data_IF_429934761597
#
_entry.id   IF_429934761597
#
_cell.length_a   1.000
_cell.length_b   1.000
_cell.length_c   1.000
_cell.angle_alpha   90.00
_cell.angle_beta   90.00
_cell.angle_gamma   90.00
#
_symmetry.space_group_name_H-M   'P 1'
#
loop_
_entity.id
_entity.type
_entity.pdbx_description
1 polymer ?
#
# COMPACT_ATOMS: atom_id res chain seq x y z
N UNK A 1 68.91 1.59 -16.28
CA UNK A 1 67.91 0.50 -16.99
C UNK A 1 66.86 0.32 -15.93
N UNK A 2 66.01 1.06 -15.18
CA UNK A 2 65.26 0.19 -14.21
C UNK A 2 63.83 0.88 -13.85
N UNK A 3 62.90 2.24 -15.07
CA UNK A 3 62.24 2.75 -15.21
C UNK A 3 61.07 2.35 -16.05
N UNK A 4 61.39 1.43 -17.01
CA UNK A 4 60.45 1.13 -17.75
C UNK A 4 59.24 0.13 -17.97
N UNK A 5 59.44 -0.31 -16.65
CA UNK A 5 58.15 -1.78 -16.62
C UNK A 5 57.31 -1.45 -16.01
N UNK A 6 57.65 0.32 -15.05
CA UNK A 6 56.30 0.39 -14.23
C UNK A 6 55.01 0.94 -14.71
N UNK A 7 55.65 1.24 -15.96
CA UNK A 7 54.21 2.22 -17.24
C UNK A 7 53.52 1.02 -17.67
N UNK A 8 53.98 -0.02 -17.72
CA UNK A 8 53.79 -0.87 -18.42
C UNK A 8 52.95 -1.77 -17.59
N UNK A 9 52.72 -2.21 -16.58
CA UNK A 9 52.10 -2.68 -15.15
C UNK A 9 51.16 -2.16 -14.71
N UNK A 10 51.01 -0.33 -15.02
CA UNK A 10 49.50 0.25 -15.19
C UNK A 10 48.71 0.29 -15.75
N UNK A 11 48.78 -0.46 -16.73
CA UNK A 11 47.88 -0.31 -18.14
C UNK A 11 47.19 -1.53 -17.82
N UNK A 12 47.93 -2.73 -17.48
CA UNK A 12 47.66 -3.88 -17.51
C UNK A 12 46.87 -3.66 -16.19
N UNK A 13 46.84 -3.01 -14.77
CA UNK A 13 46.03 -3.27 -13.81
C UNK A 13 44.70 -2.14 -14.16
N UNK A 14 44.59 -1.66 -14.97
CA UNK A 14 43.46 -0.62 -15.50
C UNK A 14 42.32 -1.33 -16.81
N UNK A 15 42.54 -2.27 -16.81
CA UNK A 15 41.64 -3.36 -17.85
C UNK A 15 40.85 -3.66 -17.62
N UNK A 16 40.83 -4.21 -15.59
CA UNK A 16 39.90 -5.40 -15.43
C UNK A 16 38.58 -4.20 -14.58
N UNK A 17 38.06 -3.67 -15.03
CA UNK A 17 37.23 -2.82 -14.79
C UNK A 17 36.26 -2.73 -15.27
N UNK A 18 36.14 -3.37 -16.81
CA UNK A 18 34.68 -3.52 -17.41
C UNK A 18 34.51 -4.79 -17.95
N UNK A 19 33.63 -5.33 -16.98
CA UNK A 19 32.28 -6.47 -17.62
C UNK A 19 31.86 -7.10 -16.73
N UNK A 20 31.08 -6.84 -15.83
CA UNK A 20 29.65 -7.55 -15.25
C UNK A 20 28.87 -6.45 -15.35
N UNK A 21 28.21 -6.86 -16.42
CA UNK A 21 26.96 -6.01 -16.96
C UNK A 21 25.60 -7.21 -15.57
N UNK A 22 24.14 -5.88 -15.73
CA UNK A 22 23.42 -6.77 -15.41
C UNK A 22 22.48 -7.86 -15.68
N UNK A 23 22.60 -8.97 -15.53
CA UNK A 23 21.42 -10.11 -15.56
C UNK A 23 20.91 -10.94 -14.78
N UNK A 24 20.17 -10.77 -13.95
CA UNK A 24 18.69 -11.48 -13.61
C UNK A 24 19.02 -13.24 -12.85
N UNK A 25 19.20 -13.17 -11.49
CA UNK A 25 18.00 -14.27 -10.53
C UNK A 25 18.60 -14.44 -9.24
N UNK A 26 18.07 -13.69 -8.24
CA UNK A 26 17.52 -13.79 -7.24
C UNK A 26 17.69 -14.97 -6.64
N UNK A 27 18.67 -15.84 -6.29
CA UNK A 27 18.59 -16.58 -4.97
C UNK A 27 19.43 -16.54 -4.18
N UNK A 28 19.84 -16.09 -2.71
CA UNK A 28 20.83 -16.30 -1.94
C UNK A 28 20.07 -15.90 -0.39
N UNK A 29 20.48 -17.35 0.00
CA UNK A 29 20.09 -17.46 1.50
C UNK A 29 20.83 -16.74 2.07
N UNK A 30 20.91 -16.40 2.65
CA UNK A 30 21.24 -15.12 4.26
C UNK A 30 20.43 -15.26 5.03
N UNK A 31 20.61 -16.09 6.38
CA UNK A 31 19.81 -16.13 7.38
C UNK A 31 20.56 -14.75 8.19
N UNK A 32 19.54 -13.44 8.04
CA UNK A 32 19.56 -13.02 9.43
C UNK A 32 18.29 -12.46 9.71
N UNK A 33 17.66 -11.94 11.35
CA UNK A 33 16.45 -12.02 11.46
C UNK A 33 16.05 -10.34 11.53
N UNK A 34 15.35 -9.93 10.52
CA UNK A 34 14.63 -8.59 10.21
C UNK A 34 13.72 -8.60 8.80
N UNK A 35 12.60 -8.37 8.87
CA UNK A 35 11.61 -8.17 8.04
C UNK A 35 11.78 -9.37 7.10
N UNK A 36 10.32 -9.66 7.25
CA UNK A 36 9.99 -10.60 6.03
C UNK A 36 9.45 -9.65 4.54
N UNK A 37 10.49 -10.13 3.94
CA UNK A 37 10.09 -9.31 2.57
C UNK A 37 9.06 -9.41 1.83
N UNK A 38 7.55 -8.89 2.07
CA UNK A 38 6.71 -9.58 1.75
C UNK A 38 6.50 -8.83 0.29
N UNK A 39 6.50 -9.90 -1.02
CA UNK A 39 5.87 -8.73 -1.95
C UNK A 39 4.56 -8.17 -2.01
N UNK A 40 4.78 -7.13 -2.61
CA UNK A 40 3.73 -5.92 -2.58
C UNK A 40 3.00 -6.14 -3.64
N UNK A 41 1.08 -5.80 -4.21
CA UNK A 41 0.90 -5.49 -5.12
C UNK A 41 0.26 -4.04 -4.98
N UNK A 42 0.67 -3.47 -6.49
CA UNK A 42 0.16 -2.03 -6.35
C UNK A 42 -1.65 -2.03 -7.24
N UNK A 43 -2.49 -1.33 -6.16
CA UNK A 43 -3.94 -1.16 -7.11
C UNK A 43 -3.51 0.18 -7.64
N UNK A 44 -4.21 0.57 -9.08
CA UNK A 44 -4.30 2.01 -9.37
C UNK A 44 -5.46 2.08 -10.18
N UNK A 45 -6.64 3.20 -9.40
CA UNK A 45 -7.68 3.33 -10.03
C UNK A 45 -7.56 4.44 -10.88
N UNK A 46 -7.66 4.45 -12.27
CA UNK A 46 -7.61 5.10 -13.29
C UNK A 46 -8.31 6.38 -13.49
N UNK A 47 -10.04 5.70 -12.73
CA UNK A 47 -10.98 7.20 -12.83
C UNK A 47 -10.67 8.19 -12.00
N UNK A 48 -10.08 8.26 -10.76
CA UNK A 48 -9.33 9.59 -9.60
C UNK A 48 -8.07 9.52 -9.61
N UNK A 49 -6.82 8.66 -10.36
CA UNK A 49 -6.24 8.71 -10.02
C UNK A 49 -5.47 8.80 -8.55
N UNK A 50 -5.44 7.19 -8.35
CA UNK A 50 -5.23 7.10 -6.75
C UNK A 50 -4.61 5.66 -7.27
N UNK A 51 -3.27 5.68 -6.10
CA UNK A 51 -2.73 4.06 -6.30
C UNK A 51 -2.53 3.87 -4.56
N UNK A 52 -2.92 2.57 -4.09
CA UNK A 52 -2.16 2.17 -2.82
C UNK A 52 -1.52 0.31 -3.12
N UNK A 53 -0.09 0.27 -2.29
CA UNK A 53 0.09 -0.93 -2.11
C UNK A 53 -0.27 -1.85 -0.94
N UNK A 54 -0.42 -2.87 -1.39
CA UNK A 54 -0.99 -4.29 -0.04
C UNK A 54 0.04 -5.50 -0.43
N UNK A 55 -0.03 -6.34 0.81
CA UNK A 55 0.36 -7.90 0.60
C UNK A 55 -0.05 -8.54 -0.44
N UNK A 56 0.57 -9.35 -1.68
CA UNK A 56 -0.17 -9.73 -2.88
C UNK A 56 -0.59 -11.21 -2.09
N UNK A 57 -0.14 -11.91 -1.00
CA UNK A 57 -0.95 -13.13 -0.03
C UNK A 57 -3.02 -12.80 0.01
N UNK A 58 -3.11 -11.39 0.23
CA UNK A 58 -4.56 -11.18 0.13
C UNK A 58 -4.89 -11.06 -0.99
N UNK A 59 -6.57 -11.29 -0.97
CA UNK A 59 -7.53 -11.15 -1.92
C UNK A 59 -7.90 -10.07 -2.05
N UNK A 60 -8.49 -9.94 -3.18
CA UNK A 60 -9.24 -8.83 -3.64
C UNK A 60 -10.02 -8.45 -4.23
N UNK A 61 -11.41 -7.62 -4.38
CA UNK A 61 -12.22 -7.09 -5.15
C UNK A 61 -12.36 -5.50 -5.95
N UNK A 62 -12.46 -5.70 -6.92
CA UNK A 62 -12.01 -4.21 -7.75
C UNK A 62 -13.85 -3.40 -8.01
N UNK A 63 -13.94 -2.61 -7.20
CA UNK A 63 -15.01 -1.86 -7.38
C UNK A 63 -14.69 -0.42 -8.50
N UNK A 64 -15.82 -0.65 -9.92
CA UNK A 64 -15.53 0.33 -10.97
C UNK A 64 -16.60 1.71 -10.70
N UNK A 65 -16.34 2.69 -11.35
CA UNK A 65 -17.29 3.45 -11.12
C UNK A 65 -17.97 3.05 -12.44
N UNK A 66 -19.59 3.10 -12.29
CA UNK A 66 -20.66 2.77 -13.33
C UNK A 66 -21.40 3.86 -13.73
N UNK A 67 -21.39 4.70 -15.12
CA UNK A 67 -22.05 5.16 -15.65
C UNK A 67 -23.38 5.15 -15.65
N UNK A 68 -24.13 6.26 -15.39
CA UNK A 68 -25.92 6.46 -15.61
C UNK A 68 -26.05 5.72 -16.92
N UNK A 69 -26.82 4.51 -16.95
CA UNK A 69 -27.86 4.51 -18.42
C UNK A 69 -29.26 4.34 -17.98
N UNK A 70 -29.99 3.57 -19.13
CA UNK A 70 -31.62 3.96 -18.68
C UNK A 70 -32.16 2.42 -17.49
N UNK A 71 -30.69 1.41 -17.66
CA UNK A 71 -31.27 0.91 -16.77
C UNK A 71 -30.25 0.45 -15.26
N UNK A 72 -29.12 1.41 -15.16
CA UNK A 72 -28.39 1.42 -14.09
C UNK A 72 -27.85 2.55 -13.68
N UNK A 73 -28.04 3.06 -12.43
CA UNK A 73 -27.86 3.93 -11.99
C UNK A 73 -26.40 4.36 -11.72
N UNK A 74 -26.13 5.32 -11.54
CA UNK A 74 -24.54 5.58 -11.69
C UNK A 74 -23.85 4.87 -10.36
N UNK A 75 -22.77 4.51 -9.80
CA UNK A 75 -22.07 4.76 -9.14
C UNK A 75 -21.67 5.98 -8.74
N UNK A 76 -21.30 6.64 -7.58
CA UNK A 76 -20.15 7.87 -7.34
C UNK A 76 -18.87 7.81 -7.06
N UNK A 77 -18.72 6.26 -6.91
CA UNK A 77 -17.53 6.07 -6.38
C UNK A 77 -16.75 4.72 -7.19
N UNK A 78 -15.28 4.69 -6.88
CA UNK A 78 -14.19 3.53 -7.32
C UNK A 78 -13.75 2.84 -6.51
N UNK A 79 -12.92 1.93 -6.14
CA UNK A 79 -11.93 1.92 -5.84
C UNK A 79 -11.87 -0.19 -4.95
N UNK A 80 -10.99 -0.17 -4.42
CA UNK A 80 -10.96 -1.40 -3.96
C UNK A 80 -11.02 -2.22 -2.62
N UNK A 81 -11.78 -3.65 -2.38
CA UNK A 81 -11.68 -4.28 -1.05
C UNK A 81 -10.59 -4.92 -1.27
N UNK A 82 -10.10 -4.82 -0.14
CA UNK A 82 -8.80 -6.38 0.14
C UNK A 82 -9.58 -6.94 1.56
N UNK A 83 -9.38 -8.51 1.19
CA UNK A 83 -9.68 -9.18 2.48
C UNK A 83 -8.72 -10.08 3.17
N UNK A 84 -8.77 -9.91 4.30
CA UNK A 84 -7.59 -10.65 4.80
C UNK A 84 -7.70 -11.98 5.37
N UNK A 85 -6.96 -12.96 5.42
CA UNK A 85 -6.76 -14.70 5.77
C UNK A 85 -8.22 -14.94 4.71
N UNK A 86 -8.70 -15.01 3.72
CA UNK A 86 -9.88 -15.19 3.11
C UNK A 86 -10.93 -15.05 3.32
N UNK A 87 -11.21 -14.34 4.57
CA UNK A 87 -12.40 -14.19 5.01
C UNK A 87 -12.92 -12.59 4.84
N UNK A 88 -14.28 -12.65 4.03
CA UNK A 88 -14.74 -11.24 3.31
C UNK A 88 -15.17 -10.24 4.33
N UNK A 89 -15.72 -10.59 5.56
CA UNK A 89 -16.26 -10.11 6.61
C UNK A 89 -14.87 -9.19 7.53
N UNK A 90 -13.55 -9.59 7.26
CA UNK A 90 -12.54 -8.63 7.40
C UNK A 90 -11.69 -8.26 6.10
N UNK A 91 -12.54 -7.06 6.22
CA UNK A 91 -11.48 -6.08 5.23
C UNK A 91 -11.20 -4.78 5.36
N UNK A 92 -10.87 -4.44 4.15
CA UNK A 92 -10.30 -2.71 3.77
C UNK A 92 -10.75 -2.42 2.57
N UNK A 93 -11.64 -1.49 2.72
CA UNK A 93 -12.33 -1.07 1.74
C UNK A 93 -11.57 0.69 1.20
N UNK A 94 -11.12 0.60 0.28
CA UNK A 94 -10.33 1.90 -0.10
C UNK A 94 -11.11 2.60 -1.04
N UNK A 95 -11.61 3.97 -1.16
CA UNK A 95 -12.30 4.15 -2.72
C UNK A 95 -12.10 5.79 -2.25
N UNK A 96 -12.29 6.39 -3.85
CA UNK A 96 -12.77 7.47 -3.49
C UNK A 96 -13.93 8.10 -4.58
N UNK A 97 -14.41 8.99 -4.27
CA UNK A 97 -15.82 8.95 -4.69
C UNK A 97 -15.91 10.83 -5.13
N UNK A 98 -16.88 10.98 -5.63
CA UNK A 98 -17.57 12.52 -6.60
C UNK A 98 -18.41 12.90 -5.33
N UNK A 99 -17.90 14.06 -4.30
CA UNK A 99 -18.46 14.76 -3.43
C UNK A 99 -18.00 14.41 -1.99
N UNK A 100 -18.41 14.94 -1.23
CA UNK A 100 -17.62 14.59 0.19
C UNK A 100 -18.33 13.47 0.87
N UNK A 101 -17.44 12.93 1.70
CA UNK A 101 -17.32 11.64 2.19
C UNK A 101 -17.78 12.54 3.53
N UNK A 102 -18.82 11.60 4.02
CA UNK A 102 -19.35 12.26 5.48
C UNK A 102 -18.02 11.27 6.52
N UNK A 103 -17.66 12.82 7.70
CA UNK A 103 -17.24 12.41 8.79
C UNK A 103 -17.85 11.65 9.81
N UNK A 104 -17.34 10.86 10.31
CA UNK A 104 -17.66 9.83 11.88
C UNK A 104 -18.02 10.68 12.49
N UNK A 105 -19.08 10.67 13.58
CA UNK A 105 -19.30 11.35 14.35
C UNK A 105 -18.13 11.35 15.85
N UNK A 106 -17.42 12.20 15.92
CA UNK A 106 -15.87 12.22 16.34
C UNK A 106 -16.19 11.73 18.01
N UNK A 107 -17.58 11.08 18.89
CA UNK A 107 -17.78 11.17 19.63
C UNK A 107 -17.70 9.59 19.89
N UNK A 108 -17.91 9.24 18.83
CA UNK A 108 -17.71 7.77 19.22
C UNK A 108 -16.61 6.78 18.87
N UNK A 109 -15.55 7.88 18.25
CA UNK A 109 -13.94 7.41 17.99
C UNK A 109 -13.20 8.28 18.36
N UNK A 110 -11.57 7.35 18.81
CA UNK A 110 -10.33 7.76 18.51
C UNK A 110 -10.03 8.48 17.66
N UNK A 111 -9.58 9.65 17.08
CA UNK A 111 -8.82 10.77 16.50
C UNK A 111 -7.68 10.72 16.50
N UNK A 112 -7.25 10.61 14.80
CA UNK A 112 -5.40 11.00 14.92
C UNK A 112 -5.66 11.88 13.84
N UNK A 113 -4.90 12.35 12.88
CA UNK A 113 -4.37 13.20 12.06
C UNK A 113 -2.91 12.24 11.50
N UNK A 114 -3.31 12.14 9.96
CA UNK A 114 -2.50 11.22 9.71
C UNK A 114 -1.46 11.98 8.14
N UNK A 115 -0.87 12.08 7.92
CA UNK A 115 0.25 11.87 6.86
C UNK A 115 0.72 10.41 6.40
N UNK A 116 0.27 10.23 4.95
CA UNK A 116 1.45 9.13 3.44
C UNK A 116 2.38 9.63 3.79
N UNK A 117 2.83 8.63 3.24
CA UNK A 117 4.19 8.64 2.68
C UNK A 117 4.05 9.06 1.58
N UNK A 118 2.94 9.60 0.78
CA UNK A 118 3.39 10.53 0.02
C UNK A 118 3.56 12.01 0.18
N UNK A 119 2.75 12.29 1.34
CA UNK A 119 2.56 13.67 1.93
C UNK A 119 1.11 13.84 1.61
N UNK A 120 0.46 13.09 1.75
CA UNK A 120 -1.62 13.77 1.81
C UNK A 120 -1.48 13.91 3.21
N UNK A 121 -2.57 14.35 3.71
CA UNK A 121 -3.00 14.71 5.17
C UNK A 121 -4.69 13.88 4.70
N UNK A 122 -4.59 13.18 6.22
CA UNK A 122 -5.77 12.94 6.51
C UNK A 122 -6.48 12.61 7.93
N UNK A 123 -7.23 12.42 8.23
CA UNK A 123 -8.11 11.97 9.72
C UNK A 123 -8.06 10.69 9.95
N UNK A 124 -7.96 10.02 10.76
CA UNK A 124 -7.96 8.70 11.16
C UNK A 124 -9.21 8.82 12.53
N UNK A 125 -10.30 7.55 11.97
CA UNK A 125 -11.54 7.59 12.97
C UNK A 125 -11.28 5.87 13.26
N UNK A 126 -10.87 6.25 14.85
CA UNK A 126 -10.92 4.40 15.29
C UNK A 126 -11.92 4.00 16.22
N UNK A 127 -12.27 3.09 16.35
CA UNK A 127 -13.35 2.45 17.68
C UNK A 127 -12.87 0.69 17.55
N UNK A 128 -12.79 0.17 18.76
CA UNK A 128 -12.87 -1.14 18.84
C UNK A 128 -14.63 -1.22 19.35
N UNK A 129 -15.02 -2.16 19.33
CA UNK A 129 -16.00 -2.82 20.00
C UNK A 129 -15.94 -4.19 20.47
N UNK A 130 -16.68 -5.25 21.19
CA UNK A 130 -16.45 -6.73 21.62
C UNK A 130 -15.36 -7.16 21.11
N UNK A 131 -15.80 -7.25 19.72
CA UNK A 131 -15.27 -8.12 19.06
C UNK A 131 -14.50 -7.68 17.79
N UNK A 132 -14.69 -6.56 17.36
CA UNK A 132 -14.50 -6.02 16.17
C UNK A 132 -13.54 -4.63 16.07
N UNK A 133 -12.85 -4.26 15.28
CA UNK A 133 -12.06 -2.91 15.15
C UNK A 133 -12.61 -2.51 13.78
N UNK A 134 -12.80 -1.12 14.10
CA UNK A 134 -13.44 -0.26 12.84
C UNK A 134 -12.30 1.18 12.81
N UNK A 135 -11.79 1.26 11.52
CA UNK A 135 -11.23 2.38 11.19
C UNK A 135 -11.82 3.14 10.27
N UNK A 136 -11.94 4.42 10.18
CA UNK A 136 -12.29 4.72 8.89
C UNK A 136 -11.63 6.02 8.82
N UNK A 137 -10.92 6.53 7.81
CA UNK A 137 -9.96 7.54 7.53
C UNK A 137 -10.62 8.31 6.26
N UNK A 138 -10.32 9.42 6.03
CA UNK A 138 -10.55 10.11 5.31
C UNK A 138 -9.22 11.09 4.56
N UNK A 139 -8.67 10.79 3.15
CA UNK A 139 -7.83 11.45 3.03
C UNK A 139 -7.59 12.07 1.70
N UNK A 140 -7.33 13.30 1.92
CA UNK A 140 -7.31 14.37 0.85
C UNK A 140 -8.73 14.76 0.77
N UNK A 141 -9.35 14.70 1.63
CA UNK A 141 -11.02 14.91 1.36
C UNK A 141 -11.88 13.87 0.91
N UNK A 142 -11.23 13.42 -0.25
CA UNK A 142 -12.25 12.48 -1.33
C UNK A 142 -11.76 11.17 -1.17
N UNK A 143 -10.65 10.83 -0.70
CA UNK A 143 -10.37 8.93 -0.49
C UNK A 143 -10.69 8.67 0.61
N UNK A 144 -11.57 8.15 0.59
CA UNK A 144 -12.06 6.88 1.59
C UNK A 144 -11.37 5.59 2.24
N UNK A 145 -11.24 5.41 3.33
CA UNK A 145 -10.77 3.74 3.96
C UNK A 145 -11.85 3.41 5.08
N UNK A 146 -12.11 2.41 4.68
CA UNK A 146 -12.86 1.55 5.87
C UNK A 146 -12.08 0.38 6.64
N UNK A 147 -11.43 -0.11 7.28
CA UNK A 147 -11.12 -1.28 7.51
C UNK A 147 -12.49 -1.42 8.59
N UNK A 148 -13.07 -2.96 8.93
CA UNK A 148 -13.82 -3.64 9.65
C UNK A 148 -13.42 -4.59 9.68
N UNK A 149 -12.86 -5.48 10.97
CA UNK A 149 -11.87 -6.30 11.05
C UNK A 149 -12.26 -7.02 12.51
N UNK A 150 -12.17 -8.22 12.65
CA UNK A 150 -12.35 -8.87 14.28
C UNK A 150 -10.97 -8.53 14.79
N UNK A 151 -10.97 -8.49 16.07
CA UNK A 151 -10.00 -7.90 16.67
C UNK A 151 -8.47 -8.61 16.53
N UNK A 152 -8.53 -9.95 16.84
CA UNK A 152 -7.33 -11.10 16.93
C UNK A 152 -6.81 -11.08 15.30
N UNK A 153 -7.44 -10.39 14.10
CA UNK A 153 -7.38 -10.59 13.30
C UNK A 153 -6.26 -9.28 12.25
N UNK A 154 -6.96 -8.27 13.20
CA UNK A 154 -6.47 -6.69 12.73
C UNK A 154 -4.85 -6.75 14.04
N UNK A 155 -5.09 -7.37 15.37
CA UNK A 155 -3.75 -7.29 15.85
C UNK A 155 -2.89 -7.88 15.25
N UNK A 156 -3.07 -9.27 14.68
CA UNK A 156 -2.16 -9.65 13.70
C UNK A 156 -1.35 -8.93 12.93
N UNK A 157 -2.31 -8.36 12.01
CA UNK A 157 -2.10 -7.58 10.71
C UNK A 157 -2.26 -6.40 10.53
N UNK A 158 -1.77 -5.83 12.04
CA UNK A 158 -2.11 -4.29 11.67
C UNK A 158 -1.11 -3.26 11.61
N UNK A 159 0.06 -3.72 11.61
CA UNK A 159 1.25 -2.97 10.67
C UNK A 159 1.23 -2.94 9.07
N UNK A 160 0.50 -4.54 8.90
CA UNK A 160 0.58 -4.38 7.32
C UNK A 160 -0.84 -3.32 6.58
N UNK A 161 -1.89 -3.17 7.68
CA UNK A 161 -3.09 -2.33 7.69
C UNK A 161 -2.91 -1.08 7.55
N UNK A 162 -1.85 -0.69 8.61
CA UNK A 162 -1.46 0.73 8.64
C UNK A 162 -0.59 1.14 7.29
N UNK A 163 0.00 -0.02 6.96
CA UNK A 163 1.56 0.07 5.87
C UNK A 163 0.37 0.40 3.95
N UNK A 164 -1.21 -0.25 4.46
CA UNK A 164 -1.58 0.02 2.99
C UNK A 164 -1.93 1.39 3.13
N UNK A 165 -2.54 1.32 4.35
CA UNK A 165 -3.23 3.21 4.35
C UNK A 165 -1.88 4.55 4.24
N UNK A 166 -0.65 3.79 4.70
CA UNK A 166 -0.18 5.57 4.80
C UNK A 166 0.70 5.49 3.20
N UNK A 167 0.52 3.85 2.29
CA UNK A 167 1.10 3.72 0.94
C UNK A 167 0.02 4.83 0.16
N UNK A 168 -1.11 4.96 0.48
CA UNK A 168 -2.19 6.01 -0.99
C UNK A 168 -1.51 6.95 -1.13
N UNK A 169 -1.37 7.00 -2.41
CA UNK A 169 -0.78 8.28 -3.05
C UNK A 169 -1.31 8.50 -4.20
N UNK A 170 -1.60 9.78 -4.95
CA UNK A 170 -1.75 10.43 -6.14
C UNK A 170 -0.73 11.20 -7.03
#
# INVERSE_FOLDING_TARGET
MKNKYYKLLYILLMTVIIITGCNNKSKMNTTENGSKNENLVTYTDKTFDFSLDFPEKWEYSINHNIEATKEIEATPDSGIEIYVNENRENRIYVFQQRGHISIPDPNDYEVESIKTSSGLNGDLYKRKTDNVVEIRCIIDEFIGVIVFMDYEIYDKNSEEIMNIIYSIRK
#
